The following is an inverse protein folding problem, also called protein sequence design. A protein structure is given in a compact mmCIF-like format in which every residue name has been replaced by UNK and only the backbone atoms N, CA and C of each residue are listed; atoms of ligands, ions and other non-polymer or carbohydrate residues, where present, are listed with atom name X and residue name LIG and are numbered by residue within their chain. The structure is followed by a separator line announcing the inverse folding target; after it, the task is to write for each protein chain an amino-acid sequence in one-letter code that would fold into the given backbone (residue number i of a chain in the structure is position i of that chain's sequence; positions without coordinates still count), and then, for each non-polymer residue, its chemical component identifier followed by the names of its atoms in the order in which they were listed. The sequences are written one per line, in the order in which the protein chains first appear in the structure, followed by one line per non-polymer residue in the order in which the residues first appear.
data_IF_726285921695
#
_entry.id   IF_726285921695
#
_cell.length_a   1.000
_cell.length_b   1.000
_cell.length_c   1.000
_cell.angle_alpha   90.00
_cell.angle_beta   90.00
_cell.angle_gamma   90.00
#
_symmetry.space_group_name_H-M   'P 1'
#
loop_
_entity.id
_entity.type
_entity.pdbx_description
1 polymer ?
#
# COMPACT_ATOMS: atom_id res chain seq x y z
N UNK A 1 -13.45 38.73 -7.74
CA UNK A 1 -13.02 38.68 -5.74
C UNK A 1 -13.65 37.33 -5.47
N UNK A 2 -15.35 37.33 -5.38
CA UNK A 2 -15.71 36.48 -4.87
C UNK A 2 -15.73 35.34 -5.48
N UNK A 3 -15.71 34.97 -6.74
CA UNK A 3 -15.59 33.46 -7.27
C UNK A 3 -13.66 33.69 -6.78
N UNK A 4 -12.78 33.94 -6.54
CA UNK A 4 -11.53 33.59 -6.14
C UNK A 4 -11.50 33.60 -4.34
N UNK A 5 -11.96 33.92 -3.92
CA UNK A 5 -12.71 33.93 -2.44
C UNK A 5 -13.37 32.05 -2.00
N UNK A 6 -13.91 31.83 -3.18
CA UNK A 6 -15.13 30.45 -2.89
C UNK A 6 -13.79 29.12 -3.46
N UNK A 7 -13.25 29.63 -4.66
CA UNK A 7 -12.02 29.00 -5.33
C UNK A 7 -11.27 28.45 -4.04
N UNK A 8 -11.09 29.49 -3.68
CA UNK A 8 -9.42 29.20 -2.33
C UNK A 8 -10.54 28.39 -1.16
N UNK A 9 -11.59 28.78 -0.97
CA UNK A 9 -11.91 27.68 -0.25
C UNK A 9 -12.39 26.40 -0.25
N UNK A 10 -12.97 25.99 -1.09
CA UNK A 10 -12.85 25.13 -1.94
C UNK A 10 -11.50 24.02 -1.96
N UNK A 11 -10.53 24.49 -2.18
CA UNK A 11 -9.18 24.06 -2.52
C UNK A 11 -8.88 23.61 -1.12
N UNK A 12 -9.17 24.25 -0.23
CA UNK A 12 -8.75 24.07 1.45
C UNK A 12 -9.66 23.31 1.64
N UNK A 13 -10.70 22.98 1.56
CA UNK A 13 -11.40 22.24 2.04
C UNK A 13 -11.18 20.53 1.32
N UNK A 14 -10.26 20.38 -0.20
CA UNK A 14 -10.11 19.62 -0.53
C UNK A 14 -8.76 19.17 -0.05
N UNK A 15 -8.08 19.93 0.76
CA UNK A 15 -7.04 19.58 1.32
C UNK A 15 -6.84 18.66 2.34
N UNK A 16 -7.97 20.06 3.39
CA UNK A 16 -8.54 19.03 4.47
C UNK A 16 -8.49 17.99 4.82
N UNK A 17 -10.04 17.41 3.74
CA UNK A 17 -10.14 16.17 3.60
C UNK A 17 -9.54 14.98 3.07
N UNK A 18 -8.36 15.21 2.26
CA UNK A 18 -7.31 14.71 1.54
C UNK A 18 -6.64 13.86 3.26
N UNK A 19 -6.11 15.23 4.10
CA UNK A 19 -5.47 15.18 5.20
C UNK A 19 -5.78 13.84 5.98
N UNK A 20 -7.12 13.78 6.13
CA UNK A 20 -8.31 13.01 7.18
C UNK A 20 -8.14 12.02 6.48
N UNK A 21 -7.78 11.81 5.65
CA UNK A 21 -8.25 10.19 4.99
C UNK A 21 -7.24 9.43 5.76
N UNK A 22 -7.39 8.00 6.14
CA UNK A 22 -6.54 7.31 7.03
C UNK A 22 -5.58 6.83 6.75
N UNK A 23 -4.83 6.82 7.12
CA UNK A 23 -3.21 6.24 6.11
C UNK A 23 -3.28 4.49 6.29
N UNK A 24 -3.68 3.99 5.84
CA UNK A 24 -3.48 2.03 5.58
C UNK A 24 -1.93 2.15 5.44
N UNK A 25 -1.46 1.60 6.85
CA UNK A 25 -0.33 0.89 6.83
C UNK A 25 -0.23 -0.07 6.05
N UNK A 26 0.54 0.05 5.09
CA UNK A 26 1.15 -1.63 4.19
C UNK A 26 1.74 -2.14 4.88
N UNK A 27 2.10 -3.39 5.36
CA UNK A 27 2.75 -3.94 5.85
C UNK A 27 4.30 -4.06 4.96
N UNK A 28 5.48 -3.87 5.49
CA UNK A 28 6.59 -3.90 4.89
C UNK A 28 6.81 -6.21 4.47
N UNK A 29 8.21 -5.68 3.38
CA UNK A 29 8.14 -7.07 3.30
C UNK A 29 9.43 -7.53 4.74
N UNK A 30 9.45 -8.50 4.77
CA UNK A 30 10.48 -8.41 6.17
C UNK A 30 11.86 -8.83 4.96
N UNK A 31 12.86 -8.63 5.72
CA UNK A 31 14.30 -9.15 4.89
C UNK A 31 14.97 -10.04 5.56
N UNK A 32 13.91 -11.06 5.34
CA UNK A 32 14.42 -12.69 5.68
C UNK A 32 14.67 -13.82 3.93
N UNK A 33 15.48 -14.73 4.48
CA UNK A 33 15.85 -15.95 3.63
C UNK A 33 15.17 -15.83 2.70
N UNK A 34 13.79 -16.22 2.95
CA UNK A 34 12.45 -16.68 2.40
C UNK A 34 12.22 -15.18 1.24
N UNK A 35 11.91 -14.48 1.48
CA UNK A 35 11.76 -12.84 0.69
C UNK A 35 12.73 -12.57 0.22
N UNK A 36 14.01 -12.87 0.29
CA UNK A 36 15.22 -12.30 -0.43
C UNK A 36 15.55 -13.31 -1.70
N UNK A 37 14.72 -14.56 -1.96
CA UNK A 37 14.85 -15.40 -2.72
C UNK A 37 13.87 -15.29 -3.42
N UNK A 38 13.07 -14.76 -3.36
CA UNK A 38 11.82 -14.75 -3.56
C UNK A 38 11.39 -12.96 -4.43
N UNK A 39 11.40 -13.21 -6.07
CA UNK A 39 11.84 -11.85 -6.98
C UNK A 39 10.08 -11.46 -7.60
N UNK A 40 9.20 -12.31 -7.68
CA UNK A 40 8.36 -12.52 -8.31
C UNK A 40 7.03 -12.84 -7.47
N UNK A 41 5.63 -11.46 -8.10
CA UNK A 41 4.42 -11.76 -7.75
C UNK A 41 4.01 -12.87 -7.48
N UNK A 42 4.11 -13.75 -8.91
CA UNK A 42 3.21 -15.29 -8.87
C UNK A 42 4.01 -15.84 -7.69
N UNK A 43 5.52 -16.30 -7.37
CA UNK A 43 5.96 -16.69 -6.27
C UNK A 43 5.16 -16.56 -5.11
N UNK A 44 5.43 -14.82 -4.59
CA UNK A 44 4.45 -14.44 -3.31
C UNK A 44 3.21 -15.09 -2.97
N UNK A 45 2.53 -15.54 -4.19
CA UNK A 45 1.11 -16.09 -4.25
C UNK A 45 1.80 -17.55 -4.30
N UNK A 46 1.85 -17.63 -5.10
CA UNK A 46 1.78 -19.70 -4.92
C UNK A 46 2.59 -20.30 -3.71
N UNK A 47 3.53 -19.56 -3.23
CA UNK A 47 4.34 -19.92 -2.08
C UNK A 47 3.43 -20.04 -1.07
N UNK A 48 2.86 -18.96 -0.34
CA UNK A 48 2.46 -18.06 1.16
C UNK A 48 1.29 -17.42 1.18
N UNK A 49 1.24 -16.69 0.39
CA UNK A 49 0.49 -15.75 0.00
C UNK A 49 -1.16 -16.48 -0.65
N UNK A 50 -1.28 -17.20 -1.38
CA UNK A 50 -2.79 -17.38 -1.71
C UNK A 50 -3.85 -17.87 -1.05
N UNK A 51 -4.71 -18.16 -1.09
CA UNK A 51 -6.20 -18.75 -0.58
C UNK A 51 -5.72 -20.57 0.33
N UNK A 52 -5.33 -20.55 1.40
CA UNK A 52 -5.33 -22.07 2.23
C UNK A 52 -3.92 -22.36 2.42
N UNK A 53 -2.71 -21.29 1.90
CA UNK A 53 -1.47 -21.13 2.54
C UNK A 53 -1.08 -21.22 3.69
N UNK A 54 0.06 -20.73 4.08
CA UNK A 54 0.28 -20.51 5.06
C UNK A 54 0.58 -19.02 5.65
N UNK A 55 0.20 -18.05 4.82
CA UNK A 55 -0.05 -16.71 5.00
C UNK A 55 -0.74 -16.28 4.39
N UNK A 56 -2.22 -16.48 3.90
CA UNK A 56 -2.98 -16.40 2.78
C UNK A 56 -3.07 -14.57 3.02
N UNK A 57 -3.27 -13.91 2.13
CA UNK A 57 -3.80 -12.56 1.99
C UNK A 57 -5.33 -12.72 2.41
N UNK A 58 -5.69 -11.24 3.41
CA UNK A 58 -6.24 -10.81 3.83
C UNK A 58 -7.40 -10.51 3.10
N UNK A 59 -9.29 -11.08 3.27
CA UNK A 59 -10.04 -10.86 2.80
C UNK A 59 -10.28 -9.38 1.77
N UNK A 60 -9.65 -8.05 2.75
CA UNK A 60 -9.80 -6.61 2.27
C UNK A 60 -8.98 -6.29 1.29
N UNK A 61 -7.48 -7.33 0.92
CA UNK A 61 -6.74 -7.10 -0.02
C UNK A 61 -7.08 -6.48 -1.03
N UNK A 62 -6.18 -5.10 -1.88
CA UNK A 62 -6.57 -4.32 -3.23
C UNK A 62 -6.71 -5.21 -4.13
N UNK A 63 -6.44 -5.08 -5.11
CA UNK A 63 -6.23 -6.39 -6.71
C UNK A 63 -4.92 -6.68 -6.71
N UNK A 64 -4.50 -8.51 -6.43
CA UNK A 64 -4.34 -9.40 -6.48
C UNK A 64 -2.99 -9.63 -7.29
N UNK A 65 -2.90 -7.75 -7.88
CA UNK A 65 -1.34 -7.78 -9.03
C UNK A 65 -0.91 -6.81 -8.10
N UNK A 66 0.33 -6.12 -8.86
CA UNK A 66 1.48 -5.34 -8.00
C UNK A 66 1.59 -5.25 -6.95
N UNK A 67 2.00 -6.31 -6.37
CA UNK A 67 2.46 -6.53 -5.10
C UNK A 67 3.08 -5.73 -4.61
N UNK A 68 4.57 -5.12 -5.59
CA UNK A 68 5.58 -4.31 -4.87
C UNK A 68 5.26 -2.39 -4.94
N UNK A 69 3.97 -2.34 -5.49
CA UNK A 69 3.62 -1.08 -5.44
C UNK A 69 3.50 -0.23 -4.11
N UNK A 70 2.86 -1.34 -3.12
CA UNK A 70 2.31 -0.78 -1.84
C UNK A 70 3.30 -1.43 -0.97
N UNK A 71 3.55 -2.90 -1.29
CA UNK A 71 4.66 -3.78 -0.08
C UNK A 71 6.13 -3.44 -0.66
N UNK A 72 7.19 -2.41 -0.01
CA UNK A 72 8.33 -2.30 0.51
C UNK A 72 9.03 -2.95 1.15
N UNK A 73 10.26 -3.21 0.50
CA UNK A 73 11.13 -3.72 1.60
C UNK A 73 11.56 -3.17 2.85
N UNK A 74 11.81 -3.70 3.55
CA UNK A 74 12.35 -2.95 5.34
C UNK A 74 13.29 -2.00 4.80
N UNK A 75 14.53 -2.26 4.11
CA UNK A 75 15.56 -1.75 3.66
C UNK A 75 14.99 -0.61 3.18
N UNK A 76 13.93 -0.10 2.31
CA UNK A 76 13.59 1.18 1.77
C UNK A 76 12.92 1.88 2.68
N UNK A 77 12.04 1.80 3.96
CA UNK A 77 12.07 2.48 4.79
C UNK A 77 12.74 3.46 5.01
N UNK A 78 13.69 3.65 5.40
CA UNK A 78 14.96 4.21 5.93
C UNK A 78 16.16 5.68 5.21
N UNK A 79 15.42 5.73 4.02
CA UNK A 79 16.05 6.73 3.48
C UNK A 79 15.12 7.89 2.90
#
# INVERSE_FOLDING_TARGET
MKNTLIFVIFVIAVVVFLFLLPRKEVPLIPANEAHLQTMTEQDCLKKCHEKGTKAPLSKKHPPKFACFKCHKTEKEEGR
#
